data_IF_646256227451
#
_entry.id   IF_646256227451
#
_cell.length_a   1.000
_cell.length_b   1.000
_cell.length_c   1.000
_cell.angle_alpha   90.00
_cell.angle_beta   90.00
_cell.angle_gamma   90.00
#
_symmetry.space_group_name_H-M   'P 1'
#
loop_
_entity.id
_entity.type
_entity.pdbx_description
1 polymer ?
#
# COMPACT_ATOMS: atom_id res chain seq x y z
N UNK A 1 -22.48 23.98 -0.96
CA UNK A 1 -21.38 25.31 -0.65
C UNK A 1 -19.89 25.69 -1.99
N UNK A 2 -19.49 24.48 -2.53
CA UNK A 2 -18.29 24.38 -3.23
C UNK A 2 -18.32 23.95 -4.18
N UNK A 3 -19.70 23.99 -5.07
CA UNK A 3 -19.97 23.51 -6.34
C UNK A 3 -19.33 23.81 -7.46
N UNK A 4 -18.91 25.52 -8.23
CA UNK A 4 -18.81 25.51 -8.97
C UNK A 4 -16.95 25.61 -8.85
N UNK A 5 -16.19 25.29 -7.72
CA UNK A 5 -14.90 24.99 -7.39
C UNK A 5 -14.67 23.35 -7.75
N UNK A 6 -15.50 22.48 -7.01
CA UNK A 6 -15.17 20.90 -7.33
C UNK A 6 -15.20 20.34 -8.73
N UNK A 7 -15.93 21.05 -9.41
CA UNK A 7 -16.33 20.94 -10.55
C UNK A 7 -14.86 20.57 -11.67
N UNK A 8 -13.78 21.47 -11.10
CA UNK A 8 -12.20 21.12 -12.18
C UNK A 8 -11.77 20.69 -11.09
N UNK A 9 -11.72 19.83 -9.93
CA UNK A 9 -11.04 19.55 -8.62
C UNK A 9 -11.05 18.31 -9.45
N UNK A 10 -9.35 18.02 -9.69
CA UNK A 10 -9.26 16.54 -10.31
C UNK A 10 -7.91 16.12 -9.08
N UNK A 11 -7.06 15.16 -8.82
CA UNK A 11 -6.19 14.76 -8.73
C UNK A 11 -5.36 13.83 -9.43
N UNK A 12 -4.32 13.58 -9.67
CA UNK A 12 -3.59 13.11 -10.47
C UNK A 12 -3.15 11.53 -10.19
N UNK A 13 -3.36 10.85 -11.06
CA UNK A 13 -3.11 9.06 -10.71
C UNK A 13 -1.92 8.76 -11.45
N UNK A 14 -0.93 7.57 -11.39
CA UNK A 14 -0.31 6.65 -11.93
C UNK A 14 -1.20 6.36 -13.17
N UNK A 15 -0.45 6.64 -14.54
CA UNK A 15 -1.00 5.95 -15.64
C UNK A 15 0.40 5.58 -16.53
N UNK A 16 0.30 4.18 -17.26
CA UNK A 16 1.01 4.03 -18.12
C UNK A 16 0.74 4.20 -19.52
N UNK A 17 1.71 4.26 -20.26
CA UNK A 17 1.67 3.96 -21.83
C UNK A 17 1.27 2.85 -22.43
N UNK A 18 0.02 2.20 -22.73
CA UNK A 18 0.11 1.42 -23.41
C UNK A 18 -0.12 1.46 -25.05
N UNK A 19 0.86 1.37 -25.85
CA UNK A 19 0.59 1.82 -27.20
C UNK A 19 0.16 2.29 -27.72
N UNK A 20 -0.02 3.72 -27.39
CA UNK A 20 0.26 5.56 -27.54
C UNK A 20 -0.97 5.72 -27.08
N UNK A 21 -2.07 4.78 -25.77
CA UNK A 21 -2.91 5.49 -25.43
C UNK A 21 -2.48 5.21 -23.64
N UNK A 22 -2.88 6.64 -22.85
CA UNK A 22 -2.66 6.44 -21.56
C UNK A 22 -4.16 5.75 -20.66
N UNK A 23 -3.42 4.85 -19.51
CA UNK A 23 -4.38 4.55 -19.03
C UNK A 23 -3.36 4.64 -17.51
N UNK A 24 -4.86 3.82 -16.73
CA UNK A 24 -4.49 3.93 -15.19
C UNK A 24 -2.98 2.80 -14.67
N UNK A 25 -2.33 2.48 -13.82
CA UNK A 25 -1.39 1.56 -13.79
C UNK A 25 -2.18 0.64 -12.76
N UNK A 26 -1.93 -0.52 -13.62
CA UNK A 26 -2.20 -1.85 -12.59
C UNK A 26 -1.33 -2.32 -12.35
N UNK A 27 -0.89 -3.13 -11.16
CA UNK A 27 -0.04 -3.28 -10.38
C UNK A 27 0.42 -5.20 -10.81
N UNK A 28 -0.67 -6.26 -10.96
CA UNK A 28 -0.33 -7.30 -11.57
C UNK A 28 0.13 -7.09 -13.45
N UNK A 29 -0.54 -6.42 -13.96
CA UNK A 29 -0.25 -6.44 -15.74
C UNK A 29 1.08 -5.58 -15.78
N UNK A 30 1.38 -4.20 -14.54
CA UNK A 30 2.62 -3.54 -15.28
C UNK A 30 3.65 -3.62 -14.07
N UNK A 31 3.43 -4.49 -13.27
CA UNK A 31 4.59 -4.13 -12.48
C UNK A 31 4.74 -5.39 -11.73
N UNK A 32 4.42 -6.26 -11.28
CA UNK A 32 3.98 -8.02 -10.95
C UNK A 32 4.94 -8.89 -12.19
N UNK A 33 4.54 -8.59 -13.32
CA UNK A 33 4.54 -9.65 -14.81
C UNK A 33 6.15 -8.93 -15.19
N UNK A 34 6.95 -7.71 -14.74
CA UNK A 34 8.28 -7.47 -15.27
C UNK A 34 9.05 -7.70 -14.18
N UNK A 35 8.43 -8.23 -13.09
CA UNK A 35 9.69 -8.41 -11.83
C UNK A 35 10.77 -9.70 -12.67
N UNK A 36 11.94 -9.66 -12.32
CA UNK A 36 13.20 -10.25 -12.38
C UNK A 36 13.05 -11.18 -11.27
N UNK A 37 12.04 -12.45 -11.32
CA UNK A 37 12.40 -13.49 -10.25
C UNK A 37 13.17 -14.17 -10.41
N UNK A 38 14.18 -14.38 -10.91
CA UNK A 38 15.45 -15.20 -11.25
C UNK A 38 16.75 -14.12 -10.34
N UNK A 39 16.49 -12.75 -9.95
CA UNK A 39 17.53 -12.30 -8.82
C UNK A 39 16.90 -12.32 -7.56
N UNK A 40 16.17 -13.03 -7.81
CA UNK A 40 15.67 -13.20 -5.38
C UNK A 40 17.02 -13.50 -5.20
N UNK A 41 17.52 -12.32 -4.15
CA UNK A 41 17.96 -12.47 -3.07
C UNK A 41 17.51 -13.67 -1.93
N UNK A 42 18.59 -14.69 -1.39
CA UNK A 42 17.91 -15.94 -0.83
C UNK A 42 19.21 -16.07 0.57
N UNK A 43 20.25 -15.09 0.71
CA UNK A 43 20.93 -14.93 1.37
C UNK A 43 20.60 -14.75 3.00
N UNK A 44 19.81 -14.42 3.06
CA UNK A 44 18.86 -13.57 4.59
C UNK A 44 18.95 -15.41 5.24
N UNK A 45 18.10 -16.65 4.33
CA UNK A 45 17.62 -17.50 4.97
C UNK A 45 19.03 -18.72 5.65
N UNK A 46 20.38 -18.06 5.41
CA UNK A 46 21.52 -18.71 5.40
C UNK A 46 21.53 -18.37 7.04
N UNK A 47 20.67 -17.40 7.48
CA UNK A 47 20.97 -17.02 9.31
C UNK A 47 19.84 -18.05 9.77
N UNK A 48 18.81 -18.37 9.05
CA UNK A 48 17.90 -19.56 9.67
C UNK A 48 18.44 -20.53 10.78
N UNK A 49 17.71 -20.44 12.34
CA UNK A 49 17.89 -21.76 12.74
C UNK A 49 17.01 -22.57 13.39
N UNK A 50 17.44 -23.72 12.41
CA UNK A 50 16.36 -24.58 12.64
C UNK A 50 16.40 -24.81 14.08
N UNK A 51 15.43 -25.94 14.44
CA UNK A 51 15.08 -26.60 15.84
C UNK A 51 15.71 -28.17 15.31
N UNK A 52 16.38 -28.67 16.74
CA UNK A 52 16.96 -30.04 16.17
C UNK A 52 16.21 -31.40 17.11
N UNK A 53 15.87 -32.51 16.75
CA UNK A 53 15.03 -33.51 17.83
C UNK A 53 15.65 -33.21 19.37
N UNK A 54 16.94 -32.77 19.57
CA UNK A 54 16.94 -32.63 20.78
C UNK A 54 15.91 -31.70 22.05
N UNK A 55 15.64 -30.48 21.01
CA UNK A 55 15.02 -29.42 21.73
C UNK A 55 13.51 -29.59 22.06
N UNK A 56 12.93 -31.07 22.92
CA UNK A 56 11.96 -31.43 23.20
C UNK A 56 11.09 -31.14 24.00
N UNK A 57 11.69 -29.58 24.37
CA UNK A 57 10.95 -28.41 25.33
C UNK A 57 10.47 -27.24 25.36
N UNK A 58 10.18 -27.04 23.22
CA UNK A 58 9.81 -25.62 23.09
C UNK A 58 8.23 -25.97 22.92
N UNK A 59 7.16 -25.73 23.12
CA UNK A 59 6.18 -26.23 22.55
C UNK A 59 6.12 -24.90 21.05
N UNK A 60 4.85 -25.78 19.95
CA UNK A 60 5.07 -25.29 18.54
C UNK A 60 4.28 -24.01 18.92
N UNK A 61 4.31 -23.43 19.25
CA UNK A 61 3.85 -21.49 19.06
C UNK A 61 4.49 -20.89 17.77
N UNK A 62 3.95 -21.59 16.62
CA UNK A 62 3.48 -20.92 15.63
C UNK A 62 2.15 -20.90 15.27
N UNK A 63 1.51 -19.79 15.14
CA UNK A 63 -0.04 -19.91 14.77
C UNK A 63 -0.49 -20.58 13.39
N UNK A 64 -0.13 -22.01 13.22
CA UNK A 64 -0.51 -22.31 12.56
C UNK A 64 -1.89 -22.92 12.98
N UNK A 65 -2.94 -23.00 11.71
CA UNK A 65 -4.45 -23.58 11.96
C UNK A 65 -4.14 -25.14 11.65
N UNK A 66 -5.30 -25.56 12.83
CA UNK A 66 -4.97 -27.22 12.38
C UNK A 66 -5.02 -28.03 11.66
N UNK A 67 -5.93 -27.47 10.53
CA UNK A 67 -6.19 -27.43 9.22
C UNK A 67 -4.67 -27.55 8.16
N UNK A 68 -3.41 -26.96 8.24
CA UNK A 68 -2.76 -26.47 7.65
C UNK A 68 -1.57 -27.23 7.99
N UNK A 69 -2.07 -28.00 9.46
CA UNK A 69 -0.93 -29.48 9.93
C UNK A 69 -1.20 -30.34 9.69
N UNK A 70 -2.51 -30.83 8.88
CA UNK A 70 -3.24 -32.12 8.79
C UNK A 70 -3.24 -31.67 7.62
N UNK A 71 -2.83 -31.09 6.50
CA UNK A 71 -2.29 -31.18 4.72
C UNK A 71 -1.32 -31.24 4.86
N UNK A 72 -0.26 -30.96 5.53
CA UNK A 72 1.28 -31.08 5.57
C UNK A 72 1.73 -32.62 6.10
N UNK A 73 1.14 -32.92 7.21
CA UNK A 73 1.36 -34.40 7.21
C UNK A 73 0.52 -35.22 6.40
N UNK A 74 -0.59 -34.78 5.21
CA UNK A 74 -0.64 -35.60 4.38
C UNK A 74 0.17 -35.67 3.14
N UNK A 75 0.76 -34.75 2.65
CA UNK A 75 1.66 -34.61 1.79
C UNK A 75 3.44 -34.52 1.60
N UNK A 76 3.79 -34.30 3.26
CA UNK A 76 4.97 -34.41 3.37
C UNK A 76 5.61 -35.93 3.60
N UNK A 77 4.84 -37.00 3.93
CA UNK A 77 5.45 -38.43 4.20
C UNK A 77 4.79 -39.14 2.83
N UNK A 78 5.67 -38.36 1.99
CA UNK A 78 5.57 -39.89 0.67
C UNK A 78 7.12 -40.54 1.46
N UNK A 79 6.49 -41.64 1.64
CA UNK A 79 6.98 -42.41 2.53
C UNK A 79 7.63 -43.40 1.34
N UNK A 80 9.38 -43.50 1.15
CA UNK A 80 10.03 -44.33 0.01
C UNK A 80 9.84 -45.63 0.13
N UNK A 81 9.71 -46.50 -0.75
CA UNK A 81 9.75 -47.74 -0.86
C UNK A 81 10.79 -48.44 0.68
N UNK A 82 11.67 -47.75 0.98
CA UNK A 82 12.56 -47.81 2.24
C UNK A 82 12.26 -47.02 3.59
N UNK A 83 10.98 -46.44 3.44
CA UNK A 83 10.59 -45.83 4.57
C UNK A 83 11.04 -44.46 5.19
N UNK A 84 12.10 -44.18 4.33
CA UNK A 84 12.45 -42.34 4.26
C UNK A 84 11.07 -41.59 3.52
N UNK A 85 11.29 -40.53 4.80
CA UNK A 85 10.08 -38.97 4.37
C UNK A 85 11.21 -38.38 3.25
N UNK A 86 10.42 -37.85 2.18
CA UNK A 86 10.85 -37.41 0.82
C UNK A 86 10.06 -36.04 1.81
N UNK A 87 11.69 -34.44 0.61
CA UNK A 87 11.33 -33.59 1.12
C UNK A 87 10.50 -33.32 -0.66
N UNK A 88 9.32 -32.72 -0.57
CA UNK A 88 8.24 -33.07 -1.73
C UNK A 88 9.06 -31.28 -2.41
N UNK A 89 9.57 -31.47 -3.53
CA UNK A 89 9.40 -29.52 -3.82
C UNK A 89 8.32 -29.21 -4.72
N UNK A 90 7.72 -29.80 -5.05
CA UNK A 90 6.65 -29.79 -5.69
C UNK A 90 5.36 -29.07 -4.87
N UNK A 91 5.31 -29.83 -3.87
CA UNK A 91 4.71 -29.10 -2.79
C UNK A 91 5.13 -28.14 -2.54
N UNK A 92 6.71 -27.82 -1.99
CA UNK A 92 6.45 -26.32 -1.56
C UNK A 92 6.54 -25.34 -2.75
N UNK A 93 6.97 -25.33 -3.91
CA UNK A 93 6.73 -24.80 -4.80
C UNK A 93 4.84 -24.72 -5.56
N UNK A 94 3.83 -24.96 -5.05
CA UNK A 94 2.96 -24.88 -4.72
C UNK A 94 2.79 -24.06 -3.72
N UNK A 95 3.01 -24.27 -2.27
CA UNK A 95 2.61 -23.27 -1.50
C UNK A 95 3.43 -21.92 -1.73
N UNK A 96 4.20 -21.64 -2.58
CA UNK A 96 4.92 -20.29 -3.15
C UNK A 96 4.26 -19.48 -4.16
N UNK A 97 3.45 -20.38 -4.74
CA UNK A 97 2.39 -19.66 -5.89
C UNK A 97 1.67 -18.35 -5.91
N UNK A 98 1.43 -18.15 -4.57
CA UNK A 98 0.80 -17.06 -3.73
C UNK A 98 1.70 -16.03 -3.71
N UNK A 99 2.67 -16.00 -3.89
CA UNK A 99 4.35 -14.82 -3.65
C UNK A 99 4.69 -14.87 -5.20
N UNK A 100 4.86 -15.99 -5.97
CA UNK A 100 5.49 -16.15 -6.78
C UNK A 100 4.78 -16.72 -7.59
N UNK A 101 4.36 -16.30 -9.19
CA UNK A 101 3.41 -16.87 -10.01
C UNK A 101 3.75 -17.38 -11.19
N UNK A 102 4.63 -18.01 -11.20
CA UNK A 102 5.41 -18.68 -11.98
C UNK A 102 5.82 -19.97 -11.73
N UNK A 103 5.11 -21.22 -11.46
CA UNK A 103 4.79 -22.55 -10.87
C UNK A 103 6.63 -22.70 -11.12
N UNK A 104 6.92 -23.05 -12.12
CA UNK A 104 8.37 -22.99 -12.79
C UNK A 104 9.33 -22.36 -11.86
N UNK A 105 9.17 -21.01 -11.65
CA UNK A 105 10.55 -20.17 -10.76
C UNK A 105 10.12 -20.30 -9.19
N UNK A 106 9.22 -20.96 -9.45
CA UNK A 106 8.65 -21.22 -7.59
C UNK A 106 9.13 -22.80 -7.34
N UNK A 107 9.45 -23.47 -8.27
CA UNK A 107 10.24 -24.73 -7.66
C UNK A 107 11.55 -24.66 -7.80
N UNK A 108 11.93 -24.12 -9.06
CA UNK A 108 13.56 -23.58 -9.09
C UNK A 108 14.23 -22.53 -7.37
N UNK A 109 13.05 -21.74 -6.88
CA UNK A 109 13.10 -21.18 -5.59
C UNK A 109 13.26 -21.89 -4.52
N UNK A 110 12.19 -22.86 -4.62
CA UNK A 110 12.42 -23.69 -3.50
C UNK A 110 13.65 -24.88 -3.39
N UNK A 111 14.02 -25.66 -4.94
CA UNK A 111 15.34 -26.42 -4.76
C UNK A 111 16.65 -25.28 -4.45
N UNK A 112 16.72 -24.25 -4.81
CA UNK A 112 17.72 -23.41 -4.34
C UNK A 112 17.64 -23.18 -3.16
N UNK A 113 16.80 -22.86 -2.39
CA UNK A 113 16.67 -23.22 -0.48
C UNK A 113 16.80 -24.01 -0.27
N UNK A 114 16.33 -25.59 -0.53
CA UNK A 114 16.75 -25.98 0.30
C UNK A 114 18.43 -26.71 0.07
N UNK A 115 18.95 -26.38 -1.35
CA UNK A 115 20.21 -26.54 -1.66
C UNK A 115 21.31 -25.62 -0.50
N UNK A 116 20.47 -24.47 -0.44
CA UNK A 116 21.17 -23.66 0.59
C UNK A 116 21.33 -24.30 2.21
N UNK A 117 19.86 -24.64 2.67
CA UNK A 117 19.86 -24.92 4.10
C UNK A 117 20.85 -25.96 4.35
N UNK A 118 20.85 -27.11 3.18
CA UNK A 118 21.46 -28.15 3.38
C UNK A 118 22.80 -28.13 3.42
N UNK A 119 23.57 -27.43 3.24
CA UNK A 119 25.14 -27.25 3.45
C UNK A 119 25.25 -26.81 5.27
N UNK A 120 24.45 -26.23 6.01
CA UNK A 120 24.10 -26.54 7.56
C UNK A 120 23.55 -27.39 7.99
N UNK A 121 22.29 -27.71 7.10
CA UNK A 121 21.31 -29.08 8.45
C UNK A 121 20.86 -30.57 7.18
N UNK A 122 21.04 -31.23 8.18
CA UNK A 122 20.46 -32.54 7.61
C UNK A 122 18.94 -32.90 7.00
N UNK A 123 19.05 -33.47 6.06
CA UNK A 123 17.95 -33.76 5.79
C UNK A 123 16.63 -33.91 6.60
N UNK A 124 16.76 -34.97 7.76
CA UNK A 124 15.80 -34.90 8.44
C UNK A 124 15.35 -33.59 9.59
N UNK A 125 16.22 -33.00 9.94
CA UNK A 125 16.07 -31.72 10.67
C UNK A 125 15.40 -30.71 9.35
N UNK A 126 15.58 -30.63 8.04
CA UNK A 126 14.79 -29.54 7.25
C UNK A 126 13.39 -30.11 6.94
N UNK A 127 13.04 -31.74 7.38
CA UNK A 127 12.07 -31.57 7.46
C UNK A 127 10.79 -32.05 8.18
N UNK A 128 11.27 -31.98 9.66
CA UNK A 128 11.09 -31.31 10.70
C UNK A 128 10.62 -29.89 10.90
N UNK A 129 11.50 -29.17 10.17
CA UNK A 129 11.94 -27.64 9.96
C UNK A 129 10.46 -27.61 8.62
N UNK A 130 10.11 -27.97 8.08
CA UNK A 130 9.60 -27.63 6.97
C UNK A 130 8.70 -26.26 6.62
N UNK A 131 7.31 -26.76 7.56
CA UNK A 131 6.64 -25.68 7.86
C UNK A 131 7.26 -24.16 7.89
N UNK A 132 7.83 -23.89 9.09
CA UNK A 132 8.96 -22.80 9.45
C UNK A 132 9.75 -22.81 8.30
N UNK A 133 10.37 -22.95 7.41
CA UNK A 133 10.84 -23.30 6.15
C UNK A 133 10.31 -22.09 5.83
N UNK A 134 9.01 -22.98 5.15
CA UNK A 134 7.75 -22.60 4.23
C UNK A 134 7.57 -21.04 4.45
N UNK A 135 7.46 -20.72 5.79
CA UNK A 135 6.85 -19.33 6.17
C UNK A 135 7.79 -18.47 6.28
N UNK A 136 9.45 -18.54 6.90
CA UNK A 136 10.52 -17.79 6.39
C UNK A 136 10.79 -17.27 5.02
N UNK A 137 10.68 -18.12 4.15
CA UNK A 137 10.90 -18.25 2.45
C UNK A 137 9.94 -17.05 1.91
N UNK A 138 8.76 -17.39 2.33
CA UNK A 138 7.47 -16.85 2.10
C UNK A 138 7.32 -14.94 2.52
N UNK A 139 7.64 -15.07 3.49
CA UNK A 139 8.37 -13.83 4.55
C UNK A 139 9.12 -13.20 3.78
N UNK A 140 10.48 -13.54 3.23
CA UNK A 140 11.83 -13.03 2.88
C UNK A 140 11.48 -12.61 0.89
N UNK A 141 10.68 -13.69 0.19
CA UNK A 141 10.12 -13.46 -1.10
C UNK A 141 9.06 -12.04 -1.07
N UNK A 142 8.29 -12.36 -0.35
CA UNK A 142 7.45 -10.64 -0.01
C UNK A 142 8.51 -9.67 -0.13
N UNK A 143 9.22 -9.38 0.67
CA UNK A 143 10.61 -8.51 0.53
C UNK A 143 11.18 -8.04 -0.29
N UNK A 144 11.52 -9.19 -1.16
CA UNK A 144 12.71 -9.39 -2.70
C UNK A 144 11.48 -8.92 -3.68
N UNK A 145 10.29 -9.42 -3.19
CA UNK A 145 9.20 -9.07 -4.34
C UNK A 145 8.63 -7.43 -4.34
N UNK A 146 8.71 -6.95 -3.60
CA UNK A 146 8.80 -5.62 -3.19
C UNK A 146 9.64 -4.29 -3.71
N UNK A 147 11.24 -5.20 -2.92
CA UNK A 147 12.11 -4.85 -3.79
C UNK A 147 12.45 -4.37 -5.00
N UNK A 148 12.19 -5.62 -5.86
CA UNK A 148 12.18 -5.59 -7.35
C UNK A 148 11.08 -5.06 -7.96
N UNK A 149 10.00 -4.79 -7.57
CA UNK A 149 8.90 -4.22 -7.89
C UNK A 149 8.80 -2.85 -7.71
N UNK A 150 9.35 -2.79 -7.08
CA UNK A 150 9.94 -1.18 -6.76
C UNK A 150 11.11 -0.33 -8.16
N UNK A 151 11.89 -0.87 -8.43
CA UNK A 151 13.06 -1.00 -9.32
C UNK A 151 12.33 -0.91 -10.46
N UNK A 152 11.75 -2.07 -11.18
CA UNK A 152 10.51 -2.21 -12.09
C UNK A 152 9.85 -0.55 -12.04
N UNK A 153 8.68 -0.36 -11.52
CA UNK A 153 8.38 0.69 -11.42
C UNK A 153 9.10 2.35 -11.67
N UNK A 154 10.67 2.68 -10.94
CA UNK A 154 11.23 3.22 -11.02
C UNK A 154 11.93 3.15 -12.77
N UNK A 155 12.27 2.32 -12.75
CA UNK A 155 12.67 2.13 -14.35
C UNK A 155 11.53 2.54 -15.43
N UNK A 156 10.01 2.45 -15.41
CA UNK A 156 8.97 2.87 -16.09
C UNK A 156 8.99 4.08 -15.79
N UNK A 157 9.26 5.22 -14.49
CA UNK A 157 9.19 6.35 -14.67
C UNK A 157 10.18 7.14 -14.96
N UNK A 158 11.27 6.69 -15.23
CA UNK A 158 12.59 6.60 -15.53
C UNK A 158 12.60 7.11 -17.01
N UNK A 159 11.95 6.12 -17.92
CA UNK A 159 11.64 5.77 -19.37
C UNK A 159 10.47 6.74 -19.82
N UNK A 160 10.14 7.22 -18.81
CA UNK A 160 8.75 7.86 -19.27
C UNK A 160 7.52 6.88 -19.48
N UNK A 161 8.03 5.88 -19.30
CA UNK A 161 6.42 5.14 -19.61
C UNK A 161 5.56 4.80 -18.78
N UNK A 162 5.61 5.24 -17.68
CA UNK A 162 4.92 5.75 -16.10
C UNK A 162 5.35 6.74 -16.06
N UNK A 163 3.65 7.71 -15.54
CA UNK A 163 4.03 9.56 -15.26
C UNK A 163 3.02 9.21 -14.23
N UNK A 164 3.00 10.48 -13.38
CA UNK A 164 1.69 11.10 -12.81
C UNK A 164 1.35 12.19 -13.23
N UNK A 165 0.17 11.98 -13.59
CA UNK A 165 -0.49 13.44 -14.14
C UNK A 165 -1.98 12.46 -14.44
N UNK A 166 -2.71 14.11 -14.96
CA UNK A 166 -4.08 13.94 -15.30
C UNK A 166 -3.50 13.78 -16.76
N UNK A 167 -4.41 12.52 -17.46
CA UNK A 167 -4.58 12.68 -19.07
C UNK A 167 -5.87 13.16 -19.65
N UNK A 168 -7.01 12.42 -18.59
CA UNK A 168 -8.71 13.08 -19.30
C UNK A 168 -9.03 12.77 -17.82
N UNK A 169 -10.22 12.52 -18.37
CA UNK A 169 -11.46 12.74 -17.14
C UNK A 169 -11.86 11.07 -16.76
N UNK A 170 -11.08 10.11 -17.16
CA UNK A 170 -10.61 8.53 -16.46
C UNK A 170 -9.53 8.18 -16.28
N UNK A 171 -8.99 9.22 -16.31
CA UNK A 171 -7.36 8.96 -15.72
C UNK A 171 -6.65 9.87 -14.73
N UNK A 172 -7.89 10.84 -14.51
CA UNK A 172 -7.26 11.33 -13.15
C UNK A 172 -8.37 11.59 -11.73
N UNK A 173 -8.01 11.22 -10.56
CA UNK A 173 -9.70 11.53 -9.83
C UNK A 173 -10.32 12.57 -9.57
N UNK A 174 -11.94 12.43 -9.56
CA UNK A 174 -12.65 13.54 -9.08
C UNK A 174 -13.49 13.44 -7.73
N UNK A 175 -13.54 14.17 -7.04
CA UNK A 175 -14.39 14.35 -5.79
C UNK A 175 -16.25 13.67 -6.25
N UNK A 176 -16.46 12.78 -5.37
CA UNK A 176 -18.22 12.56 -5.95
C UNK A 176 -18.76 13.44 -5.10
N UNK A 177 -19.84 13.72 -6.12
CA UNK A 177 -20.88 14.23 -6.16
C UNK A 177 -22.25 14.45 -4.69
N UNK A 178 -21.96 12.42 -4.56
CA UNK A 178 -22.73 12.30 -3.31
C UNK A 178 -22.47 11.35 -2.55
N UNK A 179 -22.62 11.07 -0.95
CA UNK A 179 -22.18 9.85 -0.85
C UNK A 179 -23.65 8.98 -0.53
N UNK A 180 -23.29 8.24 0.01
CA UNK A 180 -24.57 7.26 0.43
C UNK A 180 -23.75 6.71 2.27
N UNK A 181 -25.05 6.94 2.90
CA UNK A 181 -24.55 6.93 4.61
C UNK A 181 -25.56 6.38 5.16
N UNK A 182 -25.15 5.85 6.05
CA UNK A 182 -26.42 4.45 7.20
C UNK A 182 -27.25 5.79 7.58
N UNK A 183 -28.68 4.69 7.45
CA UNK A 183 -29.69 5.62 8.13
C UNK A 183 -29.59 5.95 9.45
N UNK A 184 -29.04 5.30 10.03
CA UNK A 184 -28.64 5.17 11.98
C UNK A 184 -27.26 5.81 11.96
N UNK A 185 -26.62 6.25 11.39
CA UNK A 185 -25.38 7.00 11.26
C UNK A 185 -25.18 8.75 12.42
N UNK A 186 -24.57 8.92 13.22
CA UNK A 186 -24.36 10.00 14.02
C UNK A 186 -23.93 11.24 13.22
N UNK A 187 -24.09 12.08 13.02
CA UNK A 187 -23.53 13.38 12.15
C UNK A 187 -22.23 13.81 13.61
N UNK A 188 -20.83 13.82 12.80
CA UNK A 188 -20.05 14.32 13.37
C UNK A 188 -20.30 16.08 13.09
N UNK A 189 -20.37 16.47 14.61
CA UNK A 189 -20.62 17.62 14.67
C UNK A 189 -19.21 18.94 15.10
N UNK A 190 -18.85 20.18 15.43
CA UNK A 190 -17.55 21.06 15.81
C UNK A 190 -17.93 20.18 17.46
N UNK A 191 -16.98 20.81 18.00
CA UNK A 191 -16.41 20.60 19.39
C UNK A 191 -17.63 21.29 20.86
N UNK A 192 -18.19 22.51 20.42
CA UNK A 192 -19.92 22.82 20.39
C UNK A 192 -20.78 22.67 19.84
N UNK A 193 -20.75 21.61 19.45
CA UNK A 193 -22.20 20.96 19.17
C UNK A 193 -23.05 21.49 17.83
N UNK A 194 -21.95 22.77 16.96
CA UNK A 194 -22.39 23.06 15.80
C UNK A 194 -22.11 22.49 14.43
N UNK A 195 -23.15 22.66 13.70
CA UNK A 195 -22.49 21.63 12.03
C UNK A 195 -21.49 22.82 11.53
N UNK A 196 -20.12 21.27 11.11
CA UNK A 196 -19.43 21.41 10.35
C UNK A 196 -19.59 22.08 9.15
N UNK A 197 -18.59 23.46 8.87
CA UNK A 197 -18.93 24.13 7.68
C UNK A 197 -18.13 24.04 6.68
N UNK A 198 -16.74 23.78 6.59
CA UNK A 198 -15.43 23.43 5.85
C UNK A 198 -15.59 21.83 5.37
N UNK A 199 -16.13 21.37 5.84
CA UNK A 199 -16.47 19.91 5.65
C UNK A 199 -16.90 20.18 4.14
N UNK A 200 -16.64 19.06 3.20
CA UNK A 200 -17.07 19.02 1.92
C UNK A 200 -18.79 18.45 1.84
N UNK A 201 -19.31 17.84 2.64
CA UNK A 201 -20.40 17.63 2.29
C UNK A 201 -20.93 17.84 3.95
N UNK A 202 -22.04 17.80 4.41
CA UNK A 202 -22.63 18.67 4.99
C UNK A 202 -22.83 17.57 6.14
N UNK A 203 -22.72 16.18 6.03
CA UNK A 203 -22.95 14.89 6.82
C UNK A 203 -21.50 14.31 6.69
N UNK A 204 -20.83 14.48 8.05
CA UNK A 204 -19.56 13.27 7.90
C UNK A 204 -20.78 11.94 9.23
N UNK A 205 -19.97 10.99 8.81
CA UNK A 205 -20.27 10.08 9.85
C UNK A 205 -19.13 9.85 11.49
N UNK A 206 -19.67 9.99 12.60
CA UNK A 206 -18.58 9.89 13.01
C UNK A 206 -17.54 8.57 13.19
N UNK A 207 -18.78 7.43 13.05
CA UNK A 207 -18.57 6.43 13.18
C UNK A 207 -16.94 6.04 11.90
N UNK A 208 -17.02 6.61 10.73
CA UNK A 208 -16.26 6.43 9.73
C UNK A 208 -14.85 7.07 10.51
N UNK A 209 -14.84 8.17 11.83
CA UNK A 209 -13.55 8.54 11.92
C UNK A 209 -12.95 7.33 13.14
N UNK A 210 -11.80 7.40 13.24
CA UNK A 210 -11.15 7.17 14.48
C UNK A 210 -11.11 8.15 15.28
N UNK A 211 -9.97 7.87 16.53
CA UNK A 211 -9.84 9.16 17.56
C UNK A 211 -8.63 10.33 17.20
N UNK A 212 -7.82 9.80 16.08
CA UNK A 212 -6.52 10.81 15.67
C UNK A 212 -7.44 11.39 14.59
N UNK A 213 -8.21 10.67 13.74
CA UNK A 213 -8.83 11.54 12.71
C UNK A 213 -9.94 12.39 12.98
N UNK A 214 -10.50 12.16 13.94
CA UNK A 214 -11.35 13.68 14.65
C UNK A 214 -10.91 14.70 14.91
N UNK A 215 -9.83 14.17 15.95
CA UNK A 215 -8.91 15.16 16.15
C UNK A 215 -8.13 16.28 14.92
N UNK A 216 -7.77 15.58 14.15
CA UNK A 216 -7.00 16.04 12.91
C UNK A 216 -8.80 16.83 12.16
N UNK A 217 -9.92 16.10 12.37
CA UNK A 217 -10.75 16.70 11.35
C UNK A 217 -11.87 18.37 11.66
N UNK A 218 -11.41 18.13 13.61
CA UNK A 218 -11.86 19.72 14.23
C UNK A 218 -10.84 20.42 14.20
N UNK A 219 -9.76 19.87 13.80
CA UNK A 219 -8.39 20.92 13.62
C UNK A 219 -8.73 21.89 12.13
N UNK A 220 -9.23 20.95 11.00
CA UNK A 220 -8.97 21.19 9.91
C UNK A 220 -10.34 22.19 10.01
N UNK A 221 -11.38 21.77 10.51
CA UNK A 221 -12.62 22.63 10.18
C UNK A 221 -12.40 24.39 11.05
N UNK A 222 -11.48 24.21 11.99
CA UNK A 222 -11.29 25.56 12.58
C UNK A 222 -9.98 26.89 11.74
N UNK A 223 -9.87 26.29 10.75
CA UNK A 223 -8.81 26.65 10.04
C UNK A 223 -9.40 27.81 9.20
N UNK A 224 -8.78 29.58 9.26
CA UNK A 224 -8.87 30.23 8.72
C UNK A 224 -8.87 30.52 7.28
N UNK A 225 -8.07 29.53 6.86
CA UNK A 225 -7.21 29.35 5.36
C UNK A 225 -8.63 28.43 4.17
N UNK A 226 -8.91 27.66 5.18
CA UNK A 226 -9.62 26.20 4.88
C UNK A 226 -10.80 26.51 3.95
N UNK A 227 -10.35 26.40 3.03
CA UNK A 227 -11.70 26.19 1.53
C UNK A 227 -12.70 25.07 2.15
N UNK A 228 -12.17 23.81 1.68
CA UNK A 228 -12.69 22.35 2.33
C UNK A 228 -11.89 22.03 2.74
N UNK A 229 -12.10 20.89 3.34
CA UNK A 229 -11.85 19.56 4.18
C UNK A 229 -12.50 17.84 3.43
N UNK A 230 -12.35 17.29 3.26
CA UNK A 230 -12.86 15.74 2.95
C UNK A 230 -11.88 14.63 3.17
N UNK A 231 -12.94 13.95 3.87
CA UNK A 231 -12.30 12.57 4.94
C UNK A 231 -12.36 11.18 3.50
N UNK A 232 -11.65 11.26 2.89
CA UNK A 232 -11.58 10.14 1.89
C UNK A 232 -11.62 8.59 2.56
N UNK A 233 -12.71 8.01 1.68
CA UNK A 233 -13.40 6.69 2.36
C UNK A 233 -12.41 5.69 1.20
N UNK A 234 -11.71 4.75 2.32
CA UNK A 234 -10.66 3.90 1.63
C UNK A 234 -11.68 3.12 0.70
N UNK A 235 -11.29 2.24 -0.52
CA UNK A 235 -11.64 1.45 -1.32
C UNK A 235 -12.29 1.93 -2.14
N UNK A 236 -13.12 3.34 -2.34
CA UNK A 236 -14.64 4.28 -2.70
C UNK A 236 -13.54 5.83 -3.31
N UNK A 237 -12.71 5.93 -2.59
CA UNK A 237 -12.03 7.24 -3.15
C UNK A 237 -10.95 7.33 -3.96
N UNK A 238 -10.20 8.48 -3.37
CA UNK A 238 -9.11 8.50 -4.30
C UNK A 238 -7.93 7.76 -3.57
N UNK A 239 -7.07 7.14 -4.22
CA UNK A 239 -6.20 5.92 -4.31
C UNK A 239 -4.76 6.36 -5.06
N UNK A 240 -3.69 5.80 -4.56
CA UNK A 240 -2.25 6.21 -5.04
C UNK A 240 -1.83 4.37 -5.12
N UNK A 241 -1.42 4.46 -6.87
CA UNK A 241 -1.43 2.43 -6.94
C UNK A 241 0.16 2.83 -7.10
N UNK A 242 1.05 2.76 -5.91
CA UNK A 242 2.57 2.59 -6.35
C UNK A 242 3.21 1.66 -6.24
N UNK A 243 3.72 1.14 -5.96
CA UNK A 243 4.95 -0.08 -6.52
C UNK A 243 4.58 -1.41 -5.50
N UNK A 244 3.61 -1.09 -4.83
CA UNK A 244 3.00 -2.13 -4.05
C UNK A 244 1.45 -2.71 -4.48
N UNK A 245 1.31 -4.39 -3.99
CA UNK A 245 -0.24 -4.98 -4.71
C UNK A 245 -1.01 -3.95 -4.08
N UNK A 246 -1.07 -3.44 -2.99
CA UNK A 246 -2.10 -2.66 -2.11
C UNK A 246 -2.49 -1.04 -2.64
N UNK A 247 -3.26 -0.41 -2.69
CA UNK A 247 -3.20 0.85 -3.12
C UNK A 247 -3.03 1.67 -1.88
N UNK A 248 -2.33 3.08 -1.61
CA UNK A 248 -2.36 3.85 -0.60
C UNK A 248 -4.00 4.93 -0.75
N UNK A 249 -4.75 4.52 0.20
CA UNK A 249 -5.94 5.21 0.39
C UNK A 249 -5.63 6.52 1.32
N UNK A 250 -5.04 8.07 1.25
CA UNK A 250 -4.90 8.43 2.00
C UNK A 250 -6.19 9.02 2.86
N UNK A 251 -6.09 9.44 4.15
CA UNK A 251 -6.68 9.70 4.90
C UNK A 251 -8.02 11.09 4.83
N UNK A 252 -7.39 12.20 4.25
CA UNK A 252 -7.80 13.65 4.22
C UNK A 252 -7.05 13.98 2.72
N UNK A 253 -8.56 14.32 2.25
CA UNK A 253 -8.07 15.66 0.97
C UNK A 253 -8.67 16.76 1.58
N UNK A 254 -7.98 17.94 1.64
CA UNK A 254 -8.10 19.24 1.98
C UNK A 254 -7.93 20.08 0.76
N UNK A 255 -8.19 21.24 1.21
CA UNK A 255 -7.80 22.69 0.01
C UNK A 255 -8.02 24.28 1.01
N UNK A 256 -6.66 24.72 0.56
CA UNK A 256 -6.90 25.98 1.05
C UNK A 256 -6.92 27.46 0.13
N UNK A 257 -7.56 28.30 0.57
CA UNK A 257 -7.55 29.34 -0.61
C UNK A 257 -6.77 30.30 0.27
N UNK A 258 -6.06 31.53 -0.88
CA UNK A 258 -5.87 32.93 0.24
C UNK A 258 -6.49 33.72 0.41
N UNK A 259 -6.84 34.89 1.03
CA UNK A 259 -8.09 35.46 1.83
C UNK A 259 -9.06 35.77 0.54
N UNK A 260 -8.55 35.74 -0.82
CA UNK A 260 -10.11 35.54 -1.62
C UNK A 260 -10.76 33.94 -1.34
N UNK A 261 -12.18 34.13 -0.93
CA UNK A 261 -12.79 33.62 -0.60
C UNK A 261 -13.57 32.65 -1.65
N UNK A 262 -13.08 32.54 -2.46
CA UNK A 262 -13.97 32.58 -3.90
C UNK A 262 -13.69 31.11 -4.40
N UNK A 263 -12.51 30.59 -4.97
CA UNK A 263 -11.72 29.76 -5.49
C UNK A 263 -10.29 28.90 -3.88
N UNK A 264 -10.12 27.56 -4.02
CA UNK A 264 -9.12 27.27 -3.60
C UNK A 264 -7.82 27.03 -4.53
N UNK A 265 -6.50 27.19 -4.14
CA UNK A 265 -5.37 27.69 -4.89
C UNK A 265 -4.46 26.52 -4.20
N UNK A 266 -4.59 25.46 -3.49
CA UNK A 266 -3.65 24.45 -3.04
C UNK A 266 -4.42 23.19 -2.55
N UNK A 267 -3.48 21.90 -2.72
CA UNK A 267 -4.72 20.94 -2.61
C UNK A 267 -3.78 19.71 -1.46
N UNK A 268 -4.07 19.55 -0.73
CA UNK A 268 -3.28 18.44 0.26
C UNK A 268 -4.12 17.41 0.50
N UNK A 269 -2.84 16.25 0.01
CA UNK A 269 -3.30 14.51 0.08
C UNK A 269 -2.74 14.57 1.64
N UNK A 270 -3.62 13.50 2.35
CA UNK A 270 -2.58 13.45 3.84
C UNK A 270 -3.47 12.22 4.23
N UNK A 271 -2.48 11.29 4.80
CA UNK A 271 -2.60 9.71 5.67
C UNK A 271 -2.06 10.20 6.74
N UNK A 272 -3.03 9.89 7.74
CA UNK A 272 -2.58 10.10 9.43
C UNK A 272 -2.10 8.52 9.68
N UNK A 273 -1.21 8.60 10.61
CA UNK A 273 -0.32 7.40 11.64
C UNK A 273 -0.27 7.53 12.40
N UNK A 274 -0.59 6.52 13.30
CA UNK A 274 -1.10 6.18 14.74
C UNK A 274 0.64 6.14 15.29
N UNK A 275 1.47 6.76 16.36
CA UNK A 275 2.68 6.89 16.59
C UNK A 275 3.29 5.11 16.63
N UNK A 276 2.66 3.91 17.07
CA UNK A 276 3.16 2.59 16.79
C UNK A 276 2.82 1.95 15.61
N UNK A 277 2.34 2.82 14.54
CA UNK A 277 2.42 1.90 13.26
C UNK A 277 3.87 2.86 12.60
N UNK A 278 4.87 3.41 13.37
CA UNK A 278 6.03 3.87 12.29
C UNK A 278 6.92 2.54 12.14
N UNK A 279 6.50 1.70 10.75
CA UNK A 279 6.88 0.07 9.92
C UNK A 279 7.29 0.56 8.75
N UNK A 280 6.92 -0.77 8.07
CA UNK A 280 7.51 -0.74 6.82
C UNK A 280 6.55 -0.23 5.70
N UNK A 281 5.37 -0.48 6.08
CA UNK A 281 4.53 0.66 5.44
C UNK A 281 4.30 1.99 5.78
N UNK A 282 4.34 2.73 6.55
CA UNK A 282 4.77 4.02 7.12
C UNK A 282 5.41 4.26 5.80
N UNK A 283 7.06 4.22 5.89
CA UNK A 283 8.12 4.46 5.09
C UNK A 283 7.71 4.16 3.70
N UNK A 284 7.04 2.75 3.63
CA UNK A 284 6.26 2.79 1.84
C UNK A 284 5.48 4.07 1.29
N UNK A 285 4.53 3.98 2.44
CA UNK A 285 3.63 5.16 2.01
C UNK A 285 4.67 6.48 2.02
N UNK A 286 5.57 7.05 2.95
CA UNK A 286 6.32 8.20 2.39
C UNK A 286 7.24 8.35 1.41
N UNK A 287 7.48 7.42 1.10
CA UNK A 287 8.55 7.25 0.05
C UNK A 287 7.59 6.75 -1.48
N UNK A 288 6.52 6.74 -1.78
CA UNK A 288 5.01 7.06 -2.80
C UNK A 288 4.76 8.15 -2.58
N UNK A 289 4.76 9.13 -1.52
CA UNK A 289 4.24 10.24 -1.65
C UNK A 289 5.46 11.16 -1.49
N UNK A 290 6.75 11.42 -1.39
CA UNK A 290 7.51 11.99 -1.84
C UNK A 290 7.80 11.92 -3.68
N UNK A 291 7.65 10.62 -3.78
CA UNK A 291 7.72 10.56 -5.23
C UNK A 291 6.85 11.15 -6.27
N UNK A 292 5.50 11.18 -5.60
CA UNK A 292 4.13 11.98 -6.10
C UNK A 292 4.40 13.79 -6.36
N UNK A 293 5.29 14.10 -5.07
CA UNK A 293 5.55 15.33 -4.79
C UNK A 293 6.49 16.04 -5.87
N UNK A 294 7.26 14.77 -6.07
CA UNK A 294 8.80 15.59 -6.91
C UNK A 294 8.26 15.49 -8.64
N UNK A 295 7.25 14.36 -8.90
CA UNK A 295 6.85 14.10 -9.88
C UNK A 295 5.74 15.60 -10.73
N UNK A 296 5.01 16.12 -9.36
CA UNK A 296 4.11 17.17 -9.81
C UNK A 296 5.39 18.57 -9.49
N UNK A 297 6.05 18.59 -9.66
CA UNK A 297 7.22 19.28 -9.78
C UNK A 297 7.56 19.78 -10.85
N UNK A 298 8.23 18.46 -11.39
CA UNK A 298 8.82 18.29 -12.48
C UNK A 298 8.11 18.89 -14.15
N UNK A 299 7.12 18.38 -13.73
CA UNK A 299 6.29 18.46 -15.07
C UNK A 299 4.68 19.42 -14.89
N UNK A 300 4.24 20.39 -16.00
CA UNK A 300 3.08 20.47 -16.13
C UNK A 300 2.02 19.40 -15.71
N UNK A 301 1.50 19.37 -14.85
CA UNK A 301 0.51 18.18 -14.48
C UNK A 301 -0.40 17.53 -15.71
N UNK A 302 -0.59 18.72 -17.01
CA UNK A 302 -1.64 18.87 -17.88
C UNK A 302 -0.83 18.77 -19.21
N UNK A 303 -0.36 17.41 -19.48
CA UNK A 303 0.12 17.30 -20.79
C UNK A 303 -0.73 17.00 -22.45
N UNK A 304 -2.57 17.35 -21.84
CA UNK A 304 -2.81 16.95 -23.27
C UNK A 304 -4.27 17.34 -22.77
N UNK A 305 -4.33 18.73 -23.58
CA UNK A 305 -5.63 19.60 -23.88
C UNK A 305 -6.65 20.01 -22.62
N UNK A 306 -6.93 19.36 -21.76
CA UNK A 306 -7.62 19.76 -20.48
C UNK A 306 -6.83 20.96 -19.62
N UNK A 307 -8.01 22.10 -19.80
CA UNK A 307 -7.67 23.01 -18.66
C UNK A 307 -7.78 22.97 -17.57
N UNK A 308 -6.76 22.05 -17.10
CA UNK A 308 -6.69 22.40 -16.03
C UNK A 308 -5.87 23.52 -14.98
N UNK A 309 -6.23 23.77 -13.89
CA UNK A 309 -5.48 24.99 -13.15
C UNK A 309 -4.11 24.46 -12.58
N UNK A 310 -3.14 24.98 -12.37
CA UNK A 310 -2.02 25.03 -11.97
C UNK A 310 -1.80 24.84 -10.53
N UNK A 311 -2.88 24.04 -9.74
CA UNK A 311 -3.13 24.29 -8.12
C UNK A 311 -2.35 23.06 -8.11
N UNK A 312 -0.97 23.64 -7.00
CA UNK A 312 -0.12 23.01 -6.36
C UNK A 312 -0.52 21.90 -5.30
N UNK A 313 -0.25 20.22 -5.53
CA UNK A 313 -0.80 19.13 -5.21
C UNK A 313 0.56 18.81 -3.95
N UNK A 314 -0.11 18.94 -3.04
CA UNK A 314 0.95 17.93 -2.00
C UNK A 314 0.36 16.80 -0.68
N UNK A 315 1.52 16.00 -1.02
CA UNK A 315 1.14 14.90 -0.40
C UNK A 315 1.91 14.22 0.65
N UNK A 316 1.46 14.48 2.09
CA UNK A 316 2.25 13.84 3.16
C UNK A 316 1.35 12.51 3.66
N UNK A 317 2.42 11.96 5.31
CA UNK A 317 2.58 11.45 5.96
C UNK A 317 2.39 12.22 6.74
N UNK A 318 1.25 12.20 8.20
CA UNK A 318 1.71 13.13 8.97
C UNK A 318 1.35 12.03 10.13
N UNK A 319 2.10 12.00 11.17
CA UNK A 319 1.82 11.21 12.61
C UNK A 319 1.11 11.57 14.01
N UNK A 320 0.26 11.27 14.68
CA UNK A 320 -0.51 11.39 15.70
C UNK A 320 0.03 12.29 16.89
N UNK A 321 1.52 12.49 17.07
CA UNK A 321 1.96 13.07 18.27
C UNK A 321 2.52 14.43 17.35
N UNK A 322 2.93 14.69 16.25
CA UNK A 322 3.17 15.85 15.42
C UNK A 322 2.37 16.44 14.55
N UNK A 323 0.81 15.69 14.44
CA UNK A 323 0.02 16.25 13.34
C UNK A 323 -0.19 17.78 13.22
N UNK A 324 -0.68 18.22 14.08
CA UNK A 324 -0.90 19.58 14.88
C UNK A 324 -0.08 20.87 14.42
N UNK A 325 1.56 19.96 14.94
CA UNK A 325 2.87 20.89 14.19
C UNK A 325 2.87 21.06 12.56
N UNK A 326 2.83 19.63 12.28
CA UNK A 326 2.98 19.32 10.48
C UNK A 326 2.06 20.20 9.98
N UNK A 327 0.48 20.15 10.45
CA UNK A 327 -0.32 20.79 9.90
C UNK A 327 -0.12 22.37 10.02
N UNK A 328 0.20 22.96 11.32
CA UNK A 328 0.87 24.06 11.11
C UNK A 328 1.29 24.76 10.22
N UNK A 329 2.42 23.75 9.69
CA UNK A 329 3.54 24.32 8.91
C UNK A 329 3.30 24.29 7.49
N UNK A 330 2.33 23.60 7.18
CA UNK A 330 1.25 23.40 6.11
C UNK A 330 0.57 24.50 5.66
N UNK A 331 -0.14 25.06 6.99
CA UNK A 331 -1.19 26.08 6.60
C UNK A 331 -0.30 27.53 7.24
N UNK A 332 0.15 27.70 7.50
CA UNK A 332 1.09 29.32 7.79
C UNK A 332 1.43 29.14 6.42
#
# INVERSE_FOLDING_TARGET
>A
KFGKSIEHFVLPMFVINDNGTWRLVSYDQDILSRINWLHIDLHKLETLTLKSEDDKNVEMGINLSKDEKELIESHVISRTSEGGLVLDTEFVARQLIDVIPNPWIAYETAEKTFKLLSRKYNRLTLINNLVFIIEELKKELLKQSDLLAQKVFDDLVKKEMLRFMVVNERTGYKLPNKIEIAGNSVRLNKSDGEPLQQSLFDFVPQEELNDDERDVAWYLEDQERMFFWYRNRARNDYAVQGWRKQKIYPDFIFTTNDRDKTAFNKVYVVETKGIHLKNEDTAYKESVFDLCNRLSEEKNISELGFKYTDTPIRFNVVFSDEWKRKLNEILS
#
